data_IF_145771989892
#
_entry.id   IF_145771989892
#
_cell.length_a   1.000
_cell.length_b   1.000
_cell.length_c   1.000
_cell.angle_alpha   90.00
_cell.angle_beta   90.00
_cell.angle_gamma   90.00
#
_symmetry.space_group_name_H-M   'P 1'
#
loop_
_entity.id
_entity.type
_entity.pdbx_description
1 polymer ?
#
# COMPACT_ATOMS: atom_id res chain seq x y z
N UNK A 1 19.87 -9.93 11.45
CA UNK A 1 20.17 -8.58 10.50
C UNK A 1 21.10 -8.23 10.74
N UNK A 2 22.70 -8.80 11.93
CA UNK A 2 23.15 -8.16 12.17
C UNK A 2 24.64 -8.28 11.07
N UNK A 3 24.68 -8.91 10.15
CA UNK A 3 25.56 -9.00 8.93
C UNK A 3 25.16 -8.06 8.00
N UNK A 4 24.23 -7.22 7.91
CA UNK A 4 24.12 -5.89 7.15
C UNK A 4 25.09 -5.26 7.35
N UNK A 5 25.75 -4.30 5.97
CA UNK A 5 26.74 -3.20 5.76
C UNK A 5 25.90 -2.42 4.47
N UNK A 6 26.12 -1.31 4.68
CA UNK A 6 26.49 -0.43 3.56
C UNK A 6 27.05 -0.40 2.69
N UNK A 7 26.52 -0.70 1.32
CA UNK A 7 27.39 -1.35 0.09
C UNK A 7 26.64 -0.48 -1.11
N UNK A 8 27.63 -0.36 -2.29
CA UNK A 8 27.18 0.56 -3.21
C UNK A 8 25.90 1.60 -3.75
N UNK A 9 25.24 1.75 -4.81
CA UNK A 9 24.52 2.44 -5.21
C UNK A 9 22.71 1.78 -4.34
N UNK A 10 22.24 2.55 -4.86
CA UNK A 10 20.46 2.34 -4.58
C UNK A 10 19.94 2.00 -5.69
N UNK A 11 19.51 0.61 -6.06
CA UNK A 11 18.92 0.03 -7.12
C UNK A 11 17.61 -0.47 -6.04
N UNK A 12 16.28 0.92 -6.15
CA UNK A 12 15.18 0.60 -5.38
C UNK A 12 14.22 -0.31 -6.47
N UNK A 13 14.29 -0.38 -8.00
CA UNK A 13 13.56 -0.81 -8.83
C UNK A 13 14.06 -2.45 -8.47
N UNK A 14 14.93 -3.00 -8.59
CA UNK A 14 15.03 -4.03 -8.71
C UNK A 14 14.90 -5.04 -7.05
N UNK A 15 15.34 -4.17 -6.01
CA UNK A 15 14.63 -4.36 -4.96
C UNK A 15 13.27 -4.87 -4.88
N UNK A 16 12.79 -4.05 -4.89
CA UNK A 16 11.29 -4.37 -5.11
C UNK A 16 10.87 -5.16 -5.88
N UNK A 17 11.28 -5.72 -7.42
CA UNK A 17 10.95 -6.67 -8.26
C UNK A 17 11.32 -7.66 -7.60
N UNK A 18 12.38 -8.14 -6.89
CA UNK A 18 12.94 -9.04 -6.04
C UNK A 18 11.93 -9.42 -4.98
N UNK A 19 11.42 -8.73 -3.83
CA UNK A 19 10.45 -9.00 -3.17
C UNK A 19 9.07 -9.50 -3.81
N UNK A 20 8.80 -8.58 -4.68
CA UNK A 20 7.74 -8.96 -5.50
C UNK A 20 7.64 -10.62 -6.47
N UNK A 21 8.53 -10.46 -6.86
CA UNK A 21 8.75 -12.12 -7.08
C UNK A 21 8.79 -13.38 -6.00
N UNK A 22 9.20 -12.52 -5.16
CA UNK A 22 9.07 -14.16 -3.52
C UNK A 22 7.72 -14.07 -3.18
N UNK A 23 6.64 -12.56 -3.42
CA UNK A 23 5.51 -12.91 -2.78
C UNK A 23 4.90 -13.44 -4.01
N UNK A 24 4.89 -13.17 -4.94
CA UNK A 24 4.40 -14.28 -6.42
C UNK A 24 4.71 -15.62 -5.91
N UNK A 25 6.10 -16.29 -5.74
CA UNK A 25 6.32 -17.82 -5.62
C UNK A 25 5.37 -18.13 -4.46
N UNK A 26 5.27 -17.94 -3.62
CA UNK A 26 4.78 -17.99 -2.74
C UNK A 26 3.33 -18.11 -2.61
N UNK A 27 2.51 -17.70 -3.26
CA UNK A 27 1.25 -17.42 -3.50
C UNK A 27 0.41 -19.06 -3.82
N UNK A 28 -0.56 -19.28 -2.71
CA UNK A 28 -1.17 -20.28 -2.63
C UNK A 28 -2.30 -20.00 -3.79
N UNK A 29 -3.07 -20.76 -4.15
CA UNK A 29 -4.19 -20.47 -4.97
C UNK A 29 -4.89 -20.67 -4.04
N UNK A 30 -5.15 -21.29 -3.10
CA UNK A 30 -6.49 -21.32 -2.36
C UNK A 30 -6.07 -20.92 -0.28
N UNK A 31 -4.66 -20.21 -0.61
CA UNK A 31 -5.14 -19.17 0.89
C UNK A 31 -4.72 -17.46 0.01
N UNK A 32 -5.84 -16.48 0.14
CA UNK A 32 -5.74 -14.87 0.06
C UNK A 32 -4.83 -14.60 1.07
N UNK A 33 -3.23 -14.99 0.81
CA UNK A 33 -2.43 -13.94 1.86
C UNK A 33 -2.07 -13.15 1.79
N UNK A 34 -2.17 -12.20 3.02
CA UNK A 34 -1.88 -10.80 3.20
C UNK A 34 0.01 -10.31 2.18
N UNK A 35 -0.06 -10.12 1.21
CA UNK A 35 1.24 -9.96 0.53
C UNK A 35 1.95 -8.28 0.83
N UNK A 36 2.56 -8.16 1.32
CA UNK A 36 2.75 -6.79 1.46
C UNK A 36 4.43 -6.77 2.01
N UNK A 37 4.89 -5.45 0.89
CA UNK A 37 6.07 -4.96 1.26
C UNK A 37 6.47 -3.98 1.75
N UNK A 38 7.30 -3.80 2.68
CA UNK A 38 8.06 -2.32 3.69
C UNK A 38 9.51 -2.02 2.98
N UNK A 39 9.10 -1.07 2.35
CA UNK A 39 10.15 -0.81 1.50
C UNK A 39 10.86 0.61 2.08
N UNK A 40 11.91 0.57 2.63
CA UNK A 40 13.01 1.56 3.78
C UNK A 40 13.94 2.07 3.06
N UNK A 41 14.04 3.34 2.54
CA UNK A 41 15.02 4.28 2.08
C UNK A 41 15.62 5.34 2.39
N UNK A 42 16.82 5.99 2.55
CA UNK A 42 17.05 7.07 3.12
C UNK A 42 17.74 7.82 1.63
N UNK A 43 18.01 7.71 0.50
CA UNK A 43 18.81 8.24 -0.67
C UNK A 43 17.78 7.83 -1.90
N UNK A 44 18.31 8.99 -3.03
CA UNK A 44 18.16 9.02 -3.77
C UNK A 44 18.11 7.59 -5.16
N UNK A 45 17.27 7.00 -6.17
CA UNK A 45 17.56 5.89 -6.99
C UNK A 45 18.32 6.15 -8.09
N UNK A 46 19.90 5.61 -8.10
CA UNK A 46 20.85 6.32 -9.04
C UNK A 46 21.54 5.06 -9.43
N UNK A 47 20.81 3.88 -9.35
CA UNK A 47 21.21 2.58 -10.16
C UNK A 47 19.87 1.68 -10.59
N UNK A 48 20.43 0.98 -12.04
CA UNK A 48 19.35 -0.05 -12.33
C UNK A 48 17.84 1.14 -12.86
N UNK A 49 17.08 0.79 -12.82
CA UNK A 49 15.88 1.52 -13.36
C UNK A 49 15.63 2.99 -12.54
N UNK A 50 15.32 4.27 -12.75
CA UNK A 50 15.87 5.14 -12.22
C UNK A 50 14.57 5.84 -12.64
N UNK A 51 13.96 5.65 -13.45
CA UNK A 51 12.62 6.31 -14.55
C UNK A 51 11.58 6.34 -13.42
N UNK A 52 11.11 7.15 -12.95
CA UNK A 52 10.04 6.86 -11.97
C UNK A 52 8.59 6.52 -12.46
N UNK A 53 8.59 7.25 -13.73
CA UNK A 53 7.06 6.41 -14.37
C UNK A 53 7.09 5.21 -14.27
N UNK A 54 8.43 4.22 -14.64
CA UNK A 54 8.87 3.26 -15.34
C UNK A 54 8.36 2.31 -13.98
N UNK A 55 9.10 3.05 -12.58
CA UNK A 55 8.62 2.05 -11.52
C UNK A 55 7.80 2.23 -11.09
N UNK A 56 6.75 3.05 -10.75
CA UNK A 56 5.26 3.40 -10.83
C UNK A 56 4.42 2.18 -11.79
N UNK A 57 4.76 2.29 -12.86
CA UNK A 57 4.08 1.44 -13.30
C UNK A 57 4.14 -0.52 -13.05
N UNK A 58 5.56 -0.58 -13.22
CA UNK A 58 6.10 -1.79 -12.16
C UNK A 58 4.93 -2.24 -10.95
N UNK A 59 5.06 -1.09 -9.87
CA UNK A 59 4.48 -1.16 -8.62
C UNK A 59 3.12 -1.15 -9.20
N UNK A 60 2.43 -0.45 -10.03
CA UNK A 60 0.91 -0.79 -10.48
C UNK A 60 0.50 -2.19 -10.68
N UNK A 61 1.54 -2.70 -11.29
CA UNK A 61 1.22 -4.12 -12.28
C UNK A 61 1.65 -4.82 -10.98
N UNK A 62 2.17 -5.29 -10.10
CA UNK A 62 2.48 -5.88 -8.80
C UNK A 62 1.10 -5.81 -7.89
N UNK A 63 0.57 -4.55 -7.72
CA UNK A 63 -0.74 -4.06 -6.86
C UNK A 63 -1.99 -4.52 -7.38
N UNK A 64 -2.42 -4.39 -9.05
CA UNK A 64 -2.92 -5.45 -9.78
C UNK A 64 -2.98 -7.01 -8.96
N UNK A 65 -1.95 -7.24 -9.22
CA UNK A 65 -1.71 -8.52 -8.64
C UNK A 65 -1.66 -8.93 -6.51
N UNK A 66 -2.48 -8.06 -6.11
CA UNK A 66 -2.26 -8.32 -4.90
C UNK A 66 -0.88 -7.90 -3.48
N UNK A 67 -0.18 -7.03 -4.52
CA UNK A 67 1.10 -7.33 -3.78
C UNK A 67 0.98 -5.69 -3.12
N UNK A 68 0.74 -5.33 -2.11
CA UNK A 68 1.13 -3.41 -1.37
C UNK A 68 2.41 -3.13 -1.04
N UNK A 69 2.55 -2.02 -1.13
CA UNK A 69 3.61 -1.28 -0.70
C UNK A 69 3.72 -0.54 0.00
N UNK A 70 4.15 -0.18 1.55
CA UNK A 70 4.27 0.50 2.16
C UNK A 70 5.95 1.47 1.67
N UNK A 71 6.09 2.66 1.96
CA UNK A 71 7.14 3.22 2.14
C UNK A 71 7.77 3.72 3.20
N UNK A 72 8.70 3.70 3.34
CA UNK A 72 9.39 4.57 4.82
C UNK A 72 10.59 5.26 4.44
N UNK A 73 10.28 7.06 4.08
CA UNK A 73 11.61 7.71 3.95
C UNK A 73 12.57 7.93 5.06
N UNK A 74 13.61 7.37 4.85
CA UNK A 74 14.43 8.35 5.96
C UNK A 74 15.73 9.08 5.68
N UNK A 75 15.24 9.76 7.22
CA UNK A 75 16.61 11.35 7.21
C UNK A 75 16.20 12.70 5.76
N UNK A 76 16.99 13.21 5.27
CA UNK A 76 16.23 14.30 4.30
C UNK A 76 16.73 14.31 3.31
N UNK A 77 17.32 13.27 2.58
CA UNK A 77 17.61 13.12 1.37
C UNK A 77 17.13 12.05 0.35
N UNK A 78 16.00 11.56 0.44
CA UNK A 78 15.55 10.78 -0.56
C UNK A 78 14.43 11.33 -1.18
N UNK A 79 14.29 10.28 -2.53
CA UNK A 79 13.07 10.95 -3.67
C UNK A 79 11.80 10.26 -2.68
N UNK A 80 11.46 11.51 -1.80
CA UNK A 80 9.98 11.42 -1.45
C UNK A 80 8.81 11.52 -2.16
N UNK A 81 8.63 12.39 -3.57
CA UNK A 81 7.87 11.85 -4.84
C UNK A 81 7.51 10.70 -5.63
N UNK A 82 8.85 9.98 -6.00
CA UNK A 82 8.90 8.72 -5.82
C UNK A 82 8.09 7.52 -4.91
N UNK A 83 8.83 8.01 -3.64
CA UNK A 83 8.08 6.66 -2.53
C UNK A 83 6.86 6.92 -2.20
N UNK A 84 6.67 8.36 -2.37
CA UNK A 84 5.01 8.76 -2.12
C UNK A 84 4.23 7.95 -3.12
N UNK A 85 4.21 8.13 -4.80
CA UNK A 85 3.60 7.84 -5.20
C UNK A 85 3.50 5.86 -5.46
N UNK A 86 4.79 5.66 -4.75
CA UNK A 86 4.83 3.68 -4.89
C UNK A 86 3.72 3.98 -4.41
N UNK A 87 3.62 4.19 -2.95
CA UNK A 87 2.31 3.84 -2.02
C UNK A 87 1.33 4.13 -2.01
N UNK A 88 1.34 5.03 -2.94
CA UNK A 88 0.00 5.48 -3.81
C UNK A 88 -0.43 4.61 -4.53
N UNK A 89 0.28 4.25 -5.72
CA UNK A 89 0.09 3.56 -7.10
C UNK A 89 -0.43 1.64 -6.19
N UNK A 90 0.36 1.38 -5.46
CA UNK A 90 -0.15 0.36 -4.67
C UNK A 90 -1.19 0.26 -3.98
N UNK A 91 -1.43 1.55 -2.93
CA UNK A 91 -2.29 1.45 -1.98
C UNK A 91 -1.98 1.22 -0.83
N UNK A 92 -0.85 1.32 -0.49
CA UNK A 92 0.23 1.30 1.00
C UNK A 92 0.42 2.40 1.42
N UNK A 93 0.98 2.72 2.62
CA UNK A 93 1.63 3.62 3.66
C UNK A 93 2.65 4.61 2.91
N UNK A 94 2.81 5.84 2.98
CA UNK A 94 4.09 6.35 2.86
C UNK A 94 4.46 7.14 4.54
N UNK A 95 5.69 6.85 4.76
CA UNK A 95 6.16 7.68 6.41
C UNK A 95 7.39 8.38 5.89
N UNK A 96 7.11 8.92 7.07
CA UNK A 96 8.79 9.87 6.76
C UNK A 96 9.10 9.93 8.26
N UNK A 97 10.78 9.58 8.47
CA UNK A 97 11.09 9.48 9.17
C UNK A 97 12.51 10.53 9.48
N UNK A 98 12.44 11.71 10.49
CA UNK A 98 13.08 12.67 10.54
C UNK A 98 14.24 12.11 11.49
N UNK A 99 13.99 10.99 12.24
CA UNK A 99 14.59 10.58 13.71
C UNK A 99 14.76 8.96 13.36
N UNK A 100 16.56 8.32 12.92
CA UNK A 100 16.15 6.78 12.95
C UNK A 100 15.61 6.10 14.59
N UNK A 101 15.75 7.10 15.37
CA UNK A 101 15.53 6.58 16.69
C UNK A 101 13.64 5.90 16.85
N UNK A 102 13.08 6.48 16.26
CA UNK A 102 11.48 6.41 15.93
C UNK A 102 11.49 5.00 14.87
N UNK A 103 12.19 4.58 13.87
CA UNK A 103 11.84 2.94 13.11
C UNK A 103 11.44 1.98 13.96
N UNK A 104 12.60 1.77 14.81
CA UNK A 104 11.94 0.53 15.77
C UNK A 104 10.12 0.69 16.10
N UNK A 105 9.60 1.66 16.61
CA UNK A 105 8.41 1.46 16.94
C UNK A 105 7.47 1.62 15.84
N UNK A 106 7.77 2.51 14.47
CA UNK A 106 6.90 2.46 13.67
C UNK A 106 6.70 1.25 12.70
N UNK A 107 7.67 0.98 12.37
CA UNK A 107 7.82 -0.54 11.98
C UNK A 107 6.65 -1.65 12.44
N UNK A 108 7.51 -1.69 14.17
CA UNK A 108 6.29 -2.63 14.74
C UNK A 108 4.70 -2.36 15.16
N UNK A 109 4.78 -0.55 14.98
CA UNK A 109 3.05 -0.69 14.62
C UNK A 109 2.44 -0.63 13.11
N UNK A 110 3.23 -0.85 12.48
CA UNK A 110 2.69 -0.68 10.96
C UNK A 110 2.67 -2.64 10.50
N UNK A 111 3.69 -3.48 11.11
CA UNK A 111 3.30 -4.54 11.15
C UNK A 111 2.23 -5.37 12.62
N UNK A 112 2.32 -4.63 13.47
CA UNK A 112 1.09 -4.97 14.02
C UNK A 112 -0.18 -5.07 13.25
N UNK A 113 -0.26 -3.60 12.77
CA UNK A 113 -1.60 -3.17 12.00
C UNK A 113 -1.71 -4.01 10.77
N UNK A 114 -0.22 -4.56 10.22
CA UNK A 114 -0.64 -5.79 9.11
C UNK A 114 -1.32 -7.42 9.48
N UNK A 115 -0.51 -7.70 10.69
CA UNK A 115 -0.94 -8.81 11.52
C UNK A 115 -2.54 -8.67 12.05
N UNK A 116 -3.25 -7.48 12.49
CA UNK A 116 -4.44 -6.99 12.80
C UNK A 116 -5.43 -7.34 11.47
N UNK A 117 -4.89 -7.43 10.03
CA UNK A 117 -5.85 -7.26 8.73
C UNK A 117 -6.57 -8.53 8.94
N UNK A 118 -7.66 -8.88 9.21
CA UNK A 118 -8.53 -10.32 8.87
C UNK A 118 -9.71 -10.23 7.78
N UNK A 119 -9.19 -9.26 6.93
CA UNK A 119 -9.57 -9.32 5.82
C UNK A 119 -9.24 -8.55 4.39
N UNK A 120 -8.71 -8.60 3.61
CA UNK A 120 -8.08 -8.10 2.58
C UNK A 120 -8.68 -7.57 1.15
N UNK A 121 -8.68 -6.92 0.58
CA UNK A 121 -10.07 -6.27 -0.77
C UNK A 121 -11.38 -6.48 -0.53
N UNK A 122 -11.58 -5.97 0.76
CA UNK A 122 -13.10 -6.41 1.15
C UNK A 122 -13.82 -5.43 -0.06
N UNK A 123 -15.37 -5.72 -0.38
CA UNK A 123 -15.98 -5.11 -1.17
C UNK A 123 -17.46 -5.36 -0.76
N UNK A 124 -18.26 -4.19 -0.20
CA UNK A 124 -19.42 -4.21 0.17
C UNK A 124 -20.50 -3.95 -1.31
N UNK A 125 -21.33 -4.99 -1.61
CA UNK A 125 -22.21 -4.96 -2.69
C UNK A 125 -23.61 -5.10 -2.22
N UNK A 126 -24.32 -3.75 -2.41
CA UNK A 126 -25.67 -3.42 -2.53
C UNK A 126 -26.60 -3.96 -3.31
N UNK A 127 -27.78 -4.78 -3.38
CA UNK A 127 -28.56 -4.84 -4.16
C UNK A 127 -30.33 -4.48 -3.84
N UNK A 128 -30.77 -3.78 -4.37
CA UNK A 128 -32.22 -3.07 -4.50
C UNK A 128 -32.95 -4.44 -4.69
N UNK A 129 -34.01 -4.50 -4.07
CA UNK A 129 -34.90 -5.09 -4.75
C UNK A 129 -35.81 -4.81 -5.67
N UNK A 130 -36.86 -5.67 -6.24
CA UNK A 130 -37.64 -5.21 -6.59
C UNK A 130 -38.91 -3.81 -6.32
N UNK A 131 -38.80 -2.85 -7.22
CA UNK A 131 -38.79 -1.81 -6.98
C UNK A 131 -38.30 -0.96 -5.79
N UNK A 132 -36.99 -0.70 -5.65
CA UNK A 132 -36.11 -0.26 -4.99
C UNK A 132 -34.85 0.63 -5.94
N UNK A 133 -34.40 1.11 -5.67
CA UNK A 133 -32.78 1.68 -5.66
C UNK A 133 -31.83 1.65 -4.95
N UNK A 134 -30.37 1.94 -4.93
CA UNK A 134 -29.67 2.71 -4.70
C UNK A 134 -29.32 3.76 -4.61
N UNK A 135 -29.47 4.61 -4.01
CA UNK A 135 -29.48 6.11 -4.49
C UNK A 135 -28.10 6.33 -3.60
N UNK A 136 -27.21 6.34 -2.30
CA UNK A 136 -26.17 6.67 -2.00
C UNK A 136 -25.46 5.97 -1.27
N UNK A 137 -24.55 5.68 -1.42
CA UNK A 137 -23.54 4.56 -0.49
C UNK A 137 -22.46 6.10 0.40
N UNK A 138 -22.43 5.76 1.81
CA UNK A 138 -21.84 6.60 2.34
C UNK A 138 -20.81 5.62 3.29
N UNK A 139 -18.88 5.87 3.36
CA UNK A 139 -18.09 5.51 4.05
C UNK A 139 -17.23 5.64 4.73
N UNK A 140 -16.83 6.25 5.59
CA UNK A 140 -15.69 6.70 6.22
C UNK A 140 -14.77 5.72 6.78
N UNK A 141 -13.30 6.63 5.73
CA UNK A 141 -12.18 5.50 5.81
C UNK A 141 -12.26 6.28 7.39
N UNK A 142 -11.51 5.48 8.48
CA UNK A 142 -10.66 6.28 9.91
C UNK A 142 -9.43 6.00 9.16
N UNK A 143 -8.93 7.68 8.91
CA UNK A 143 -7.73 8.51 9.12
C UNK A 143 -7.39 7.50 10.38
N UNK A 144 -6.55 6.83 10.44
CA UNK A 144 -5.39 6.31 11.55
C UNK A 144 -4.42 7.21 11.38
N UNK A 145 -4.12 8.72 11.61
CA UNK A 145 -3.49 9.62 11.53
C UNK A 145 -2.06 9.21 10.65
N UNK A 146 -1.58 9.94 9.82
CA UNK A 146 -0.53 10.64 9.86
C UNK A 146 -0.86 11.84 8.67
N UNK A 147 -1.15 12.91 9.00
CA UNK A 147 -1.48 14.32 8.00
C UNK A 147 -2.12 14.08 6.56
N UNK A 148 -3.09 14.85 6.42
CA UNK A 148 -3.72 15.66 5.22
C UNK A 148 -4.52 14.56 3.63
N UNK A 149 -5.07 14.24 3.82
CA UNK A 149 -6.48 13.84 2.46
C UNK A 149 -7.55 14.12 2.96
N UNK A 150 -7.82 15.17 2.15
CA UNK A 150 -9.52 15.35 2.20
C UNK A 150 -10.04 13.98 2.06
N UNK A 151 -11.08 14.08 3.14
CA UNK A 151 -12.25 12.81 2.75
C UNK A 151 -12.73 12.45 1.64
N UNK A 152 -12.07 10.83 1.10
CA UNK A 152 -11.85 10.71 -0.09
C UNK A 152 -13.43 10.03 -0.40
N UNK A 153 -14.96 10.48 -0.73
CA UNK A 153 -16.06 10.03 -0.88
C UNK A 153 -15.84 8.86 -2.17
N UNK A 154 -15.85 7.90 -1.60
CA UNK A 154 -15.99 7.29 -3.00
C UNK A 154 -17.39 7.17 -3.38
N UNK A 155 -18.03 7.88 -4.23
CA UNK A 155 -19.19 8.14 -5.20
C UNK A 155 -19.08 7.32 -6.19
N UNK A 156 -19.67 5.87 -5.85
CA UNK A 156 -20.79 4.74 -6.60
C UNK A 156 -21.88 5.39 -7.57
N UNK A 157 -21.62 5.24 -8.89
CA UNK A 157 -22.86 5.70 -9.80
C UNK A 157 -23.65 4.63 -9.62
N UNK A 158 -24.67 4.79 -8.94
CA UNK A 158 -25.37 3.47 -9.14
C UNK A 158 -26.70 3.75 -10.31
N UNK A 159 -26.17 2.87 -11.30
CA UNK A 159 -27.40 2.70 -12.52
C UNK A 159 -28.59 1.69 -11.74
N UNK A 160 -29.30 2.23 -11.12
CA UNK A 160 -30.57 1.36 -10.52
C UNK A 160 -30.03 0.11 -9.56
N UNK A 161 -30.47 -1.00 -9.43
CA UNK A 161 -30.50 -2.06 -8.82
C UNK A 161 -29.45 -2.33 -8.06
N UNK A 162 -28.03 -1.92 -8.04
CA UNK A 162 -26.99 -2.47 -7.40
C UNK A 162 -25.56 -1.36 -7.19
N UNK A 163 -24.82 -1.28 -6.19
CA UNK A 163 -24.16 -0.71 -5.67
C UNK A 163 -22.86 -0.95 -5.10
N UNK A 164 -21.43 -0.56 -5.12
CA UNK A 164 -20.89 -1.38 -5.15
C UNK A 164 -19.68 0.08 -4.17
N UNK A 165 -19.26 -0.43 -2.88
CA UNK A 165 -18.13 -0.03 -2.09
C UNK A 165 -17.21 -1.04 -1.72
N UNK A 166 -15.95 -0.38 -2.44
CA UNK A 166 -14.43 -1.39 -1.87
C UNK A 166 -13.91 -0.25 -0.39
N UNK A 167 -14.11 -1.44 0.70
CA UNK A 167 -13.82 -1.44 1.64
C UNK A 167 -11.59 -1.42 2.14
N UNK A 168 -11.33 -1.95 0.94
CA UNK A 168 -10.06 -2.16 1.70
C UNK A 168 -9.39 -3.50 2.37
N UNK A 169 -8.76 -2.70 3.40
CA UNK A 169 -8.60 -4.06 4.25
C UNK A 169 -9.10 -3.92 5.21
N UNK A 170 -9.76 -4.79 5.97
CA UNK A 170 -9.99 -5.10 7.15
C UNK A 170 -9.98 -5.09 8.63
N UNK A 171 -9.57 -4.21 9.56
CA UNK A 171 -8.59 -4.50 10.43
C UNK A 171 -9.32 -5.02 11.91
N UNK A 172 -9.21 -5.74 12.72
CA UNK A 172 -9.62 -6.20 13.91
C UNK A 172 -9.61 -4.58 14.82
N UNK A 173 -10.67 -3.71 15.56
CA UNK A 173 -10.73 -3.08 16.65
C UNK A 173 -10.37 -3.75 17.51
#
# INVERSE_FOLDING_TARGET
IMGLRPAGPTNLHDGLKTAAGLLSENSSPHTKSCRRIFLLSDGFVNAGVTNSQEILASVRAWADHGIKTSTFGIGVDFDEPLMRGIASVSGGHYCYFSSVLTIPGLISKAVHNMLGIYATEARLQVTACDHARVLHLYGATDDTGDELGEASYARGAGSGKMAALHLGNLVHA
#
